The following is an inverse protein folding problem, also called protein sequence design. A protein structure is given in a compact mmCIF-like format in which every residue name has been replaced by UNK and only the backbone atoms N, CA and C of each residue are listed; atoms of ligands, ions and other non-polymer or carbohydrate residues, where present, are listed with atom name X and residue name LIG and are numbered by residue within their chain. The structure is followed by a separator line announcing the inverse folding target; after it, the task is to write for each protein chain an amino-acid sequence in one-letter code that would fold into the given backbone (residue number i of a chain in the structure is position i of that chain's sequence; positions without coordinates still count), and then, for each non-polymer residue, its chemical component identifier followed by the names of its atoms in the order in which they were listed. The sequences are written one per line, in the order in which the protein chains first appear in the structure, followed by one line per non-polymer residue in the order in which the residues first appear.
data_IF_964418114798
#
_entry.id   IF_964418114798
#
_cell.length_a   1.000
_cell.length_b   1.000
_cell.length_c   1.000
_cell.angle_alpha   90.00
_cell.angle_beta   90.00
_cell.angle_gamma   90.00
#
_symmetry.space_group_name_H-M   'P 1'
#
loop_
_entity.id
_entity.type
_entity.pdbx_description
1 polymer ?
#
# COMPACT_ATOMS: atom_id res chain seq x y z
N UNK A 1 5.32 -15.06 -15.33
CA UNK A 1 5.36 -15.56 -14.16
C UNK A 1 5.67 -17.30 -14.42
N UNK A 2 6.36 -17.99 -13.74
CA UNK A 2 6.63 -19.33 -13.24
C UNK A 2 5.41 -19.42 -11.98
N UNK A 3 5.11 -20.99 -12.28
CA UNK A 3 4.38 -21.01 -11.02
C UNK A 3 4.99 -21.42 -10.00
N UNK A 4 4.84 -20.97 -8.70
CA UNK A 4 5.26 -21.23 -7.34
C UNK A 4 5.80 -22.63 -7.23
N UNK A 5 7.19 -22.80 -7.02
CA UNK A 5 7.78 -23.83 -6.75
C UNK A 5 8.15 -24.43 -4.99
N UNK A 6 8.50 -25.54 -5.18
CA UNK A 6 9.37 -26.10 -3.33
C UNK A 6 10.55 -25.31 -3.64
N UNK A 7 11.46 -24.98 -4.50
CA UNK A 7 12.40 -24.23 -4.50
C UNK A 7 12.23 -22.82 -4.02
N UNK A 8 11.23 -22.05 -4.30
CA UNK A 8 10.48 -20.69 -3.68
C UNK A 8 10.70 -20.72 -2.31
N UNK A 9 10.04 -22.06 -2.07
CA UNK A 9 9.21 -21.79 -0.55
C UNK A 9 10.30 -21.99 0.47
N UNK A 10 11.72 -23.18 0.09
CA UNK A 10 12.99 -22.68 0.57
C UNK A 10 13.20 -21.38 0.63
N UNK A 11 13.42 -20.72 -0.19
CA UNK A 11 14.25 -19.37 -0.16
C UNK A 11 12.90 -18.53 0.58
N UNK A 12 11.83 -18.58 0.24
CA UNK A 12 10.92 -18.03 1.60
C UNK A 12 11.05 -18.18 2.94
N UNK A 13 11.39 -19.29 3.19
CA UNK A 13 12.00 -19.82 4.45
C UNK A 13 13.34 -19.49 5.39
N UNK A 14 14.30 -19.40 3.78
CA UNK A 14 15.61 -18.90 4.47
C UNK A 14 15.73 -17.49 4.25
N UNK A 15 14.94 -16.56 3.66
CA UNK A 15 14.99 -15.33 3.79
C UNK A 15 15.00 -14.22 5.44
N UNK A 16 16.43 -14.12 5.46
CA UNK A 16 16.68 -13.11 6.96
C UNK A 16 16.38 -11.81 6.85
N UNK A 17 15.81 -11.02 7.87
CA UNK A 17 15.90 -9.71 7.59
C UNK A 17 17.55 -8.71 6.96
N UNK A 18 17.29 -7.90 6.58
CA UNK A 18 18.30 -7.52 5.74
C UNK A 18 18.88 -6.43 6.84
N UNK A 19 20.25 -5.96 6.68
CA UNK A 19 20.79 -4.49 7.73
C UNK A 19 20.28 -3.24 6.69
N UNK A 20 19.33 -3.77 5.70
CA UNK A 20 18.31 -2.17 4.92
C UNK A 20 17.75 -1.18 6.44
N UNK A 21 18.23 -1.09 7.14
CA UNK A 21 17.37 -0.22 7.94
C UNK A 21 15.95 1.17 7.14
N UNK A 22 16.39 0.95 6.06
CA UNK A 22 14.83 1.80 5.95
C UNK A 22 14.54 1.70 4.09
N UNK A 23 13.26 1.43 3.71
CA UNK A 23 12.81 1.09 2.35
C UNK A 23 11.63 1.56 1.82
N UNK A 24 11.74 2.51 0.66
CA UNK A 24 10.22 3.26 0.66
C UNK A 24 9.52 2.45 -0.10
N UNK A 25 7.94 2.04 0.79
CA UNK A 25 7.19 0.64 0.37
C UNK A 25 6.72 0.97 -0.87
N UNK A 26 6.06 2.43 -1.26
CA UNK A 26 5.55 3.25 -2.14
C UNK A 26 6.35 2.85 -3.93
N UNK A 27 7.32 2.85 -3.20
CA UNK A 27 9.07 2.79 -4.70
C UNK A 27 8.29 1.38 -4.80
N UNK A 28 8.55 0.27 -3.64
CA UNK A 28 8.32 -1.00 -4.07
C UNK A 28 6.98 -1.83 -4.58
N UNK A 29 5.98 -0.45 -4.06
CA UNK A 29 4.43 -1.05 -5.07
C UNK A 29 4.63 -0.43 -6.19
N UNK A 30 5.65 0.07 -6.66
CA UNK A 30 5.48 0.71 -7.89
C UNK A 30 6.01 0.32 -9.10
N UNK A 31 6.92 -0.52 -8.56
CA UNK A 31 8.02 -1.91 -8.96
C UNK A 31 6.97 -3.06 -9.09
N UNK A 32 6.07 -3.55 -7.99
CA UNK A 32 5.44 -4.40 -8.18
C UNK A 32 4.01 -4.38 -9.46
N UNK A 33 3.85 -3.09 -9.39
CA UNK A 33 2.91 -2.89 -11.22
C UNK A 33 3.44 -3.07 -11.80
N UNK A 34 4.76 -2.58 -12.06
CA UNK A 34 5.04 -3.04 -13.20
C UNK A 34 5.41 -4.24 -13.89
N UNK A 35 5.96 -4.97 -12.90
CA UNK A 35 6.15 -6.24 -12.82
C UNK A 35 4.95 -7.16 -13.29
N UNK A 36 3.75 -6.93 -12.92
CA UNK A 36 2.16 -7.26 -12.24
C UNK A 36 1.81 -6.85 -14.16
N UNK A 37 2.33 -5.82 -14.59
CA UNK A 37 1.32 -5.33 -16.15
C UNK A 37 2.44 -5.82 -16.89
N UNK A 38 3.87 -6.20 -16.95
CA UNK A 38 4.67 -6.80 -18.23
C UNK A 38 4.50 -7.92 -17.89
N UNK A 39 4.18 -8.72 -16.57
CA UNK A 39 4.31 -10.17 -16.51
C UNK A 39 2.90 -10.70 -17.08
N UNK A 40 2.16 -10.12 -17.24
CA UNK A 40 0.39 -10.19 -17.29
C UNK A 40 0.18 -10.22 -18.84
N UNK A 41 0.79 -9.40 -19.63
CA UNK A 41 0.75 -8.97 -21.23
C UNK A 41 0.52 -9.75 -21.74
N UNK A 42 -0.39 -9.81 -22.88
CA UNK A 42 -0.87 -11.20 -23.57
C UNK A 42 -1.34 -12.24 -22.76
N UNK A 43 -1.45 -12.70 -21.81
CA UNK A 43 -2.01 -13.83 -21.04
C UNK A 43 -3.41 -13.11 -20.34
N UNK A 44 -4.57 -14.24 -20.47
CA UNK A 44 -5.72 -14.44 -19.90
C UNK A 44 -5.57 -14.62 -18.24
N UNK A 45 -5.89 -13.66 -17.76
CA UNK A 45 -5.93 -13.43 -16.09
C UNK A 45 -7.28 -12.50 -15.58
N UNK A 46 -7.40 -13.64 -14.61
CA UNK A 46 -8.90 -13.37 -14.16
C UNK A 46 -8.82 -12.19 -12.72
N UNK A 47 -7.93 -12.02 -12.08
CA UNK A 47 -7.45 -11.38 -10.72
C UNK A 47 -6.23 -10.70 -10.69
N UNK A 48 -5.71 -9.72 -10.44
CA UNK A 48 -4.36 -9.04 -10.17
C UNK A 48 -4.80 -9.28 -8.88
N UNK A 49 -4.06 -9.56 -7.90
CA UNK A 49 -3.53 -9.09 -6.57
C UNK A 49 -2.32 -8.87 -5.98
N UNK A 50 -2.09 -7.53 -5.16
CA UNK A 50 -0.48 -7.37 -4.62
C UNK A 50 -1.09 -7.66 -3.25
N UNK A 51 -0.37 -8.51 -2.20
CA UNK A 51 -0.01 -8.37 -0.90
C UNK A 51 1.04 -7.70 -0.44
N UNK A 52 1.19 -6.83 0.06
CA UNK A 52 2.43 -5.91 0.80
C UNK A 52 2.50 -6.23 2.04
N UNK A 53 3.80 -6.88 2.54
CA UNK A 53 3.98 -7.06 4.09
C UNK A 53 4.60 -5.71 4.09
N UNK A 54 4.53 -5.17 5.21
CA UNK A 54 5.78 -3.50 5.01
C UNK A 54 5.77 -3.42 6.78
N UNK A 55 6.44 -2.25 7.47
CA UNK A 55 6.64 -1.70 8.56
C UNK A 55 5.94 -0.47 8.05
N UNK A 56 5.05 0.66 8.95
CA UNK A 56 4.70 1.79 8.21
C UNK A 56 5.41 3.07 9.12
N UNK A 57 6.18 2.72 9.85
CA UNK A 57 7.66 3.54 10.27
C UNK A 57 8.92 3.43 9.51
N UNK A 58 8.41 4.06 8.03
CA UNK A 58 9.66 3.93 6.85
C UNK A 58 9.26 5.48 6.24
N UNK A 59 10.48 5.63 6.06
CA UNK A 59 10.56 6.63 4.97
C UNK A 59 9.76 6.56 3.97
N UNK A 60 9.12 7.78 3.55
CA UNK A 60 8.06 7.29 2.41
C UNK A 60 7.79 8.65 1.26
N UNK A 61 8.11 8.66 0.06
CA UNK A 61 7.85 9.65 -0.29
C UNK A 61 6.63 9.62 -1.28
N UNK A 62 5.61 10.67 -1.13
CA UNK A 62 4.19 11.02 -1.04
C UNK A 62 4.07 11.83 -2.86
N UNK A 63 5.35 11.93 -3.24
CA UNK A 63 5.00 13.33 -4.73
C UNK A 63 4.11 12.29 -5.87
N UNK A 64 4.50 10.94 -5.72
CA UNK A 64 3.29 10.17 -7.26
C UNK A 64 2.05 9.39 -6.15
N UNK A 65 2.13 9.85 -5.14
CA UNK A 65 0.69 8.90 -4.41
C UNK A 65 -0.52 8.73 -5.33
N UNK A 66 -0.85 9.99 -5.86
CA UNK A 66 -2.49 9.79 -7.11
C UNK A 66 -1.51 9.36 -8.28
N UNK A 67 -0.74 9.51 -8.70
CA UNK A 67 -0.81 8.42 -10.12
C UNK A 67 -0.51 6.90 -10.18
N UNK A 68 -0.26 6.44 -8.48
CA UNK A 68 0.27 5.37 -8.25
C UNK A 68 -1.16 4.80 -7.61
N UNK A 69 -2.15 5.43 -7.24
CA UNK A 69 -3.89 5.01 -6.98
C UNK A 69 -4.49 4.84 -8.30
N UNK A 70 -4.02 6.11 -9.23
CA UNK A 70 -5.08 5.72 -10.66
C UNK A 70 -4.36 4.41 -11.11
N UNK A 71 -2.95 4.07 -11.10
CA UNK A 71 -2.58 3.00 -11.63
C UNK A 71 -3.09 1.74 -11.24
N UNK A 72 -3.15 2.05 -9.62
CA UNK A 72 -3.73 0.53 -9.33
C UNK A 72 -5.19 0.22 -10.04
N UNK A 73 -6.17 1.34 -9.79
CA UNK A 73 -6.96 1.48 -10.51
C UNK A 73 -7.51 1.07 -11.64
N UNK A 74 -6.94 1.45 -12.95
CA UNK A 74 -6.78 1.56 -14.27
C UNK A 74 -6.19 -0.22 -14.66
N UNK A 75 -5.67 -0.72 -13.38
CA UNK A 75 -5.25 -1.82 -13.76
C UNK A 75 -5.69 -3.09 -12.98
N UNK A 76 -6.94 -2.67 -12.60
CA UNK A 76 -7.44 -3.76 -11.60
C UNK A 76 -7.34 -4.41 -10.73
N UNK A 77 -5.99 -4.11 -10.21
CA UNK A 77 -4.79 -4.59 -8.86
C UNK A 77 -5.93 -4.43 -7.76
N UNK A 78 -5.86 -5.85 -7.44
CA UNK A 78 -6.58 -5.93 -5.61
C UNK A 78 -5.27 -5.49 -4.72
N UNK A 79 -5.56 -5.13 -3.97
CA UNK A 79 -4.38 -4.74 -2.40
C UNK A 79 -5.12 -5.25 -1.40
N UNK A 80 -3.89 -5.98 -0.52
CA UNK A 80 -3.70 -6.41 0.93
C UNK A 80 -2.54 -6.07 1.86
N UNK A 81 -2.76 -5.33 2.72
CA UNK A 81 -1.34 -5.02 3.44
C UNK A 81 -1.73 -5.62 4.73
N UNK A 82 -0.21 -6.28 4.99
CA UNK A 82 -0.41 -6.53 6.39
C UNK A 82 0.83 -5.78 7.00
N UNK A 83 0.84 -5.61 8.67
CA UNK A 83 1.85 -5.16 9.08
C UNK A 83 1.66 -5.13 10.61
N UNK A 84 2.36 -4.90 11.08
CA UNK A 84 2.59 -4.84 12.98
C UNK A 84 1.53 -3.58 13.10
N UNK A 85 0.68 -3.76 13.93
CA UNK A 85 -0.14 -2.79 14.26
C UNK A 85 -0.79 -1.71 13.44
N UNK A 86 -1.26 -2.09 12.06
CA UNK A 86 -1.80 -1.15 11.16
C UNK A 86 -3.24 -1.08 11.16
N UNK A 87 -3.49 0.05 11.54
CA UNK A 87 -5.05 0.88 11.87
C UNK A 87 -5.37 0.11 13.71
N UNK A 88 -4.70 1.07 15.04
CA UNK A 88 -4.83 0.00 16.19
C UNK A 88 -6.10 1.13 16.18
N UNK A 89 -6.88 0.16 16.36
CA UNK A 89 -8.71 0.36 16.67
C UNK A 89 -8.15 1.51 18.27
N UNK A 90 -8.96 2.59 17.87
CA UNK A 90 -8.84 3.73 19.19
C UNK A 90 -9.44 3.28 20.64
N UNK A 91 -8.38 2.64 21.02
CA UNK A 91 -8.69 2.23 22.29
C UNK A 91 -8.68 3.53 23.13
N UNK A 92 -10.09 4.12 23.64
CA UNK A 92 -10.84 4.44 24.36
C UNK A 92 -10.08 6.37 25.24
N UNK A 93 -9.00 6.60 24.60
CA UNK A 93 -7.97 7.46 24.74
C UNK A 93 -8.51 8.77 24.52
N UNK A 94 -8.19 9.62 25.48
CA UNK A 94 -8.32 11.38 24.98
C UNK A 94 -7.02 12.25 23.92
N UNK A 95 -7.19 11.42 22.52
CA UNK A 95 -6.40 12.06 21.74
C UNK A 95 -7.31 12.70 20.74
N UNK A 96 -7.25 13.58 20.25
CA UNK A 96 -7.66 14.43 19.42
C UNK A 96 -8.70 14.22 18.05
N UNK A 97 -9.75 13.42 18.19
CA UNK A 97 -10.61 12.99 17.45
C UNK A 97 -10.59 13.99 15.96
N UNK A 98 -9.17 13.61 15.34
CA UNK A 98 -9.46 13.98 13.66
C UNK A 98 -10.46 13.64 12.84
N UNK A 99 -11.88 14.65 13.23
CA UNK A 99 -12.67 14.21 12.32
C UNK A 99 -12.32 13.82 10.68
N UNK A 100 -12.08 12.49 10.81
CA UNK A 100 -12.14 12.25 9.58
C UNK A 100 -13.75 11.77 8.45
N UNK A 101 -13.85 12.74 7.93
CA UNK A 101 -14.45 12.98 7.15
C UNK A 101 -14.58 11.73 5.96
N UNK A 102 -15.21 10.93 5.94
CA UNK A 102 -15.50 10.01 4.38
C UNK A 102 -14.91 10.60 3.37
N UNK A 103 -13.86 10.53 2.71
CA UNK A 103 -12.63 10.97 1.57
C UNK A 103 -13.32 10.63 0.66
N UNK A 104 -14.53 10.21 0.15
CA UNK A 104 -14.76 10.18 -0.82
C UNK A 104 -15.98 11.00 -1.28
N UNK A 105 -15.94 12.22 -1.70
CA UNK A 105 -17.34 12.59 -2.77
C UNK A 105 -18.09 11.75 -3.74
N UNK A 106 -18.91 11.53 -3.76
CA UNK A 106 -19.84 10.74 -4.71
C UNK A 106 -19.75 10.74 -6.30
N UNK A 107 -18.43 11.47 -6.68
CA UNK A 107 -17.50 12.00 -7.86
C UNK A 107 -16.60 11.46 -8.28
N UNK A 108 -15.83 10.37 -7.57
CA UNK A 108 -14.65 9.34 -7.48
C UNK A 108 -13.44 10.32 -7.62
N UNK A 109 -13.28 12.00 -7.30
CA UNK A 109 -12.57 12.55 -6.93
C UNK A 109 -11.70 12.62 -5.69
N UNK A 110 -10.37 11.59 -5.84
CA UNK A 110 -9.96 12.09 -4.25
C UNK A 110 -9.57 13.47 -4.11
N UNK A 111 -10.32 13.86 -2.79
CA UNK A 111 -10.29 14.99 -2.46
C UNK A 111 -9.14 15.51 -1.66
N UNK A 112 -9.00 16.67 -1.53
CA UNK A 112 -7.47 17.63 -1.32
C UNK A 112 -7.39 16.67 0.10
N UNK A 113 -5.71 16.11 -0.72
CA UNK A 113 -4.33 15.80 1.08
C UNK A 113 -4.89 16.29 2.08
N UNK A 114 -5.30 15.55 3.11
CA UNK A 114 -4.81 16.10 4.06
C UNK A 114 -3.39 16.29 4.83
N UNK A 115 -3.26 17.12 5.29
CA UNK A 115 -1.54 17.92 5.44
C UNK A 115 -1.35 16.80 6.42
N UNK A 116 -0.12 16.35 5.53
CA UNK A 116 0.52 15.44 6.21
C UNK A 116 1.78 15.55 7.19
N UNK A 117 1.68 17.02 7.07
CA UNK A 117 2.68 17.67 7.98
C UNK A 117 1.86 17.74 9.35
N UNK A 118 3.24 17.87 10.28
CA UNK A 118 2.87 16.88 11.65
C UNK A 118 2.50 15.90 12.25
N UNK A 119 2.11 14.73 11.58
CA UNK A 119 2.64 13.71 11.47
C UNK A 119 3.37 12.82 12.27
N UNK A 120 3.50 11.76 13.28
CA UNK A 120 5.00 10.86 12.98
C UNK A 120 5.23 10.13 11.82
N UNK A 121 6.03 9.68 11.91
CA UNK A 121 6.35 8.84 10.47
C UNK A 121 5.43 7.63 9.92
N UNK A 122 5.61 7.33 11.17
CA UNK A 122 4.36 5.97 11.41
C UNK A 122 3.11 6.14 10.82
N UNK A 123 2.47 7.25 11.65
CA UNK A 123 1.11 7.80 11.13
C UNK A 123 1.13 8.06 9.76
N UNK A 124 1.81 9.00 9.23
CA UNK A 124 2.18 8.82 7.80
C UNK A 124 2.18 8.05 6.87
N UNK A 125 2.62 6.89 7.21
CA UNK A 125 2.64 5.20 6.41
C UNK A 125 1.46 5.07 6.44
N UNK A 126 0.64 4.67 7.70
CA UNK A 126 -0.64 4.17 7.70
C UNK A 126 -1.75 4.59 7.15
N UNK A 127 -1.66 6.64 7.28
CA UNK A 127 -2.50 7.19 6.44
C UNK A 127 -2.38 7.22 4.82
N UNK A 128 -1.32 7.15 4.58
CA UNK A 128 -0.86 6.64 3.19
C UNK A 128 -1.42 5.13 2.92
N UNK A 129 -1.14 4.63 3.56
CA UNK A 129 -1.81 2.94 3.08
C UNK A 129 -3.48 3.13 2.94
N UNK A 130 -3.87 3.79 3.99
CA UNK A 130 -5.27 4.01 3.94
C UNK A 130 -5.91 4.32 2.67
N UNK A 131 -5.17 5.28 2.71
CA UNK A 131 -5.44 6.39 1.00
C UNK A 131 -5.83 5.20 -0.43
N UNK A 132 -4.55 4.73 -0.29
CA UNK A 132 -3.98 3.78 -1.33
C UNK A 132 -5.35 2.60 -0.93
N UNK A 133 -5.67 1.95 -0.55
CA UNK A 133 -6.83 0.61 0.17
C UNK A 133 -7.92 1.32 -0.32
N UNK A 134 -7.83 2.41 0.56
CA UNK A 134 -9.94 3.08 0.18
C UNK A 134 -9.94 3.31 -1.15
N UNK A 135 -9.54 4.02 -2.11
CA UNK A 135 -9.31 4.53 -3.59
C UNK A 135 -9.57 3.01 -4.18
N UNK A 136 -9.05 2.23 -3.72
CA UNK A 136 -9.16 0.71 -4.56
C UNK A 136 -10.74 0.19 -4.70
N UNK A 137 -10.97 0.18 -3.50
CA UNK A 137 -12.39 -0.34 -3.48
C UNK A 137 -13.65 0.52 -3.80
N UNK A 138 -13.34 2.28 -4.07
CA UNK A 138 -14.37 2.83 -4.66
C UNK A 138 -15.15 2.52 -6.12
#
# INVERSE_FOLDING_TARGET
MSNPSWEMMKIVQEIKGTAVDKCDWIVALVVAMDIMQTQTEGKKITAKKIVLFVDPDNDVNEDKLKTIINGIQKLEIEQTAIGVDLFPEDEDGEGEKMDHEDIIDNNGKCSEISDLSGLSRRQRGEELMRRIINAVRS
#
